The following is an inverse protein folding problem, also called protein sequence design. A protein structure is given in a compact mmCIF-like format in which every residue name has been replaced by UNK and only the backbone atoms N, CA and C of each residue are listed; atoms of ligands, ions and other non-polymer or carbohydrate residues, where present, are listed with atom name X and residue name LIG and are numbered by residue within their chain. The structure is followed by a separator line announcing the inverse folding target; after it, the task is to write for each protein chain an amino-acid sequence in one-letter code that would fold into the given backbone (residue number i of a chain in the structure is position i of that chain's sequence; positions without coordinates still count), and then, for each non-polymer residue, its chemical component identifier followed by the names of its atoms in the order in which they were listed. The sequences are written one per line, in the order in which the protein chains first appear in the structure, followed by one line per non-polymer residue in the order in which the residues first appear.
data_IF_143376882660
#
_entry.id   IF_143376882660
#
_cell.length_a   1.000
_cell.length_b   1.000
_cell.length_c   1.000
_cell.angle_alpha   90.00
_cell.angle_beta   90.00
_cell.angle_gamma   90.00
#
_symmetry.space_group_name_H-M   'P 1'
#
loop_
_entity.id
_entity.type
_entity.pdbx_description
1 polymer ?
#
# COMPACT_ATOMS: atom_id res chain seq x y z
N UNK A 1 -7.39 -3.93 -17.31
CA UNK A 1 -8.10 -2.90 -17.48
C UNK A 1 -7.60 -2.39 -15.73
N UNK A 2 -7.35 -0.51 -15.62
CA UNK A 2 -7.10 -0.44 -14.10
C UNK A 2 -8.09 0.08 -13.54
N UNK A 3 -8.45 -0.04 -12.08
CA UNK A 3 -9.30 0.49 -11.36
C UNK A 3 -8.80 1.53 -10.54
N UNK A 4 -9.77 2.28 -10.25
CA UNK A 4 -9.40 3.49 -9.56
C UNK A 4 -9.97 3.01 -7.71
N UNK A 5 -9.34 3.13 -7.05
CA UNK A 5 -10.02 2.64 -5.40
C UNK A 5 -10.17 3.60 -4.76
N UNK A 6 -10.82 3.82 -3.72
CA UNK A 6 -11.05 4.71 -2.65
C UNK A 6 -11.16 3.67 -1.33
N UNK A 7 -10.38 4.16 -0.77
CA UNK A 7 -9.41 3.50 0.67
C UNK A 7 -10.25 4.50 1.88
N UNK A 8 -10.39 3.68 3.02
CA UNK A 8 -11.71 4.60 3.77
C UNK A 8 -10.94 4.14 4.95
N UNK A 9 -10.77 4.51 6.34
CA UNK A 9 -10.75 4.06 7.19
C UNK A 9 -11.95 3.41 7.93
N UNK A 10 -11.22 2.41 8.90
CA UNK A 10 -12.26 1.67 9.75
C UNK A 10 -12.93 1.96 11.25
N UNK A 11 -13.98 1.99 11.80
CA UNK A 11 -14.51 2.83 12.68
C UNK A 11 -12.58 2.72 14.29
N UNK A 12 -12.51 3.96 14.61
CA UNK A 12 -11.38 4.01 15.09
C UNK A 12 -10.68 4.29 14.52
N UNK A 13 -10.06 4.36 13.29
CA UNK A 13 -8.81 4.46 12.27
C UNK A 13 -8.63 5.57 11.66
N UNK A 14 -7.83 6.52 11.62
CA UNK A 14 -7.28 8.14 11.33
C UNK A 14 -6.71 8.02 10.09
N UNK A 15 -6.96 9.24 9.07
CA UNK A 15 -6.38 9.49 7.66
C UNK A 15 -7.80 9.04 6.84
N UNK A 16 -7.20 9.14 5.43
CA UNK A 16 -8.07 9.05 4.76
C UNK A 16 -9.54 10.01 3.80
N UNK A 17 -10.23 9.79 3.16
CA UNK A 17 -10.23 8.53 1.84
C UNK A 17 -8.65 9.00 1.22
N UNK A 18 -8.40 7.54 0.44
CA UNK A 18 -7.02 7.65 -0.03
C UNK A 18 -7.71 7.15 -1.48
N UNK A 19 -7.73 8.06 -2.97
CA UNK A 19 -7.91 7.25 -4.03
C UNK A 19 -6.97 7.02 -3.96
N UNK A 20 -6.59 5.68 -4.70
CA UNK A 20 -5.83 5.39 -5.70
C UNK A 20 -6.01 5.10 -6.78
N UNK A 21 -5.02 5.34 -7.83
CA UNK A 21 -5.60 5.73 -9.44
C UNK A 21 -4.34 4.60 -9.67
N UNK A 22 -3.93 3.53 -10.59
CA UNK A 22 -3.08 3.00 -10.75
C UNK A 22 -2.77 3.45 -12.05
N UNK A 23 -1.36 3.86 -12.70
CA UNK A 23 -1.02 3.99 -14.02
C UNK A 23 0.02 2.85 -14.50
N UNK A 24 0.32 3.08 -15.80
CA UNK A 24 1.58 1.87 -16.30
C UNK A 24 2.74 2.26 -15.36
N UNK A 25 3.15 3.40 -14.94
CA UNK A 25 4.04 3.41 -14.31
C UNK A 25 4.00 3.15 -12.84
N UNK A 26 3.23 3.47 -12.10
CA UNK A 26 3.09 3.17 -11.19
C UNK A 26 1.60 2.14 -10.60
N UNK A 27 1.81 0.80 -11.07
CA UNK A 27 0.79 -0.10 -10.82
C UNK A 27 1.39 -1.23 -9.44
N UNK A 28 2.22 -1.09 -8.70
CA UNK A 28 2.52 -2.06 -7.68
C UNK A 28 2.16 -1.81 -6.34
N UNK A 29 1.73 -2.64 -5.25
CA UNK A 29 1.44 -2.60 -4.02
C UNK A 29 1.87 -3.15 -3.46
N UNK A 30 2.61 -2.70 -2.27
CA UNK A 30 3.84 -3.64 -1.73
C UNK A 30 3.25 -3.62 -0.31
N UNK A 31 3.46 -4.83 0.04
CA UNK A 31 3.14 -5.30 1.49
C UNK A 31 4.44 -5.64 2.26
N UNK A 32 4.19 -4.72 3.57
CA UNK A 32 5.11 -4.92 4.83
C UNK A 32 4.47 -5.50 5.75
N UNK A 33 4.74 -6.73 5.79
CA UNK A 33 3.49 -7.15 7.51
C UNK A 33 4.68 -8.81 7.79
N UNK A 34 5.64 -8.92 7.11
CA UNK A 34 6.59 -9.47 7.53
C UNK A 34 6.15 -10.91 7.17
N UNK A 35 5.01 -11.94 6.62
CA UNK A 35 4.68 -12.96 6.59
C UNK A 35 4.12 -13.16 5.26
N UNK A 36 4.65 -12.00 4.59
CA UNK A 36 3.99 -12.58 3.35
C UNK A 36 3.26 -11.26 2.32
N UNK A 37 2.45 -11.63 1.37
CA UNK A 37 1.29 -10.80 0.84
C UNK A 37 0.22 -10.56 2.07
N UNK A 38 -0.37 -9.67 2.37
CA UNK A 38 -1.35 -8.94 3.19
C UNK A 38 -2.48 -9.41 3.10
N UNK A 39 -3.76 -9.66 3.32
CA UNK A 39 -4.96 -9.75 2.28
C UNK A 39 -5.23 -8.70 1.82
N UNK A 40 -5.50 -7.39 2.77
CA UNK A 40 -5.17 -6.34 2.27
C UNK A 40 -4.59 -6.16 0.86
N UNK A 41 -3.46 -6.14 0.44
CA UNK A 41 -2.87 -5.65 -0.69
C UNK A 41 -3.21 -6.72 -1.72
N UNK A 42 -3.22 -8.04 -1.24
CA UNK A 42 -4.00 -8.64 -2.01
C UNK A 42 -5.26 -8.41 -2.81
N UNK A 43 -6.22 -7.95 -2.16
CA UNK A 43 -7.52 -7.52 -2.20
C UNK A 43 -7.11 -6.17 -3.14
N UNK A 44 -7.15 -5.04 -2.90
CA UNK A 44 -6.58 -4.00 -3.39
C UNK A 44 -5.99 -4.45 -4.66
N UNK A 45 -4.94 -5.04 -4.66
CA UNK A 45 -4.20 -5.66 -6.34
C UNK A 45 -5.34 -6.12 -7.23
N UNK A 46 -6.01 -6.97 -6.86
CA UNK A 46 -7.43 -7.63 -7.70
C UNK A 46 -8.59 -6.45 -7.70
N UNK A 47 -8.74 -5.29 -7.11
CA UNK A 47 -9.66 -4.50 -7.22
C UNK A 47 -9.24 -3.25 -8.12
N UNK A 48 -8.03 -3.51 -8.21
CA UNK A 48 -7.27 -1.88 -9.20
C UNK A 48 -6.27 -2.73 -10.45
N UNK A 49 -6.61 -4.27 -10.56
CA UNK A 49 -6.08 -4.55 -11.53
C UNK A 49 -4.13 -4.64 -11.25
N UNK A 50 -3.68 -4.43 -10.64
CA UNK A 50 -2.49 -4.30 -10.06
C UNK A 50 -1.48 -5.16 -9.60
N UNK A 51 -0.69 -5.36 -9.26
CA UNK A 51 0.38 -6.59 -9.22
C UNK A 51 0.71 -6.50 -7.30
N UNK A 52 0.39 -7.22 -6.65
CA UNK A 52 0.57 -7.49 -5.24
C UNK A 52 2.14 -8.00 -5.19
N UNK A 53 2.88 -7.04 -4.25
CA UNK A 53 4.57 -7.58 -3.85
C UNK A 53 5.14 -7.90 -2.28
N UNK A 54 5.48 -8.65 -1.98
CA UNK A 54 6.19 -8.33 -1.14
C UNK A 54 7.12 -7.88 -1.14
N UNK A 55 7.05 -6.47 -0.28
CA UNK A 55 8.06 -5.93 -0.08
C UNK A 55 9.26 -6.35 0.73
N UNK A 56 9.73 -6.93 1.38
CA UNK A 56 10.68 -7.53 2.26
C UNK A 56 11.58 -8.63 1.48
N UNK A 57 10.54 -9.63 0.32
CA UNK A 57 11.59 -10.50 -0.69
C UNK A 57 11.85 -9.63 -2.01
N UNK A 58 11.03 -8.49 -2.19
CA UNK A 58 11.06 -8.29 -3.48
C UNK A 58 11.63 -6.79 -3.50
N UNK A 59 12.97 -5.76 -4.42
CA UNK A 59 13.23 -4.70 -4.34
C UNK A 59 12.05 -4.21 -4.99
N UNK A 60 11.21 -2.90 -4.83
CA UNK A 60 10.58 -2.09 -5.51
C UNK A 60 11.04 -0.74 -6.06
N UNK A 61 11.14 -0.31 -7.25
CA UNK A 61 11.85 1.13 -7.24
C UNK A 61 10.37 2.20 -6.67
N UNK A 62 11.05 3.01 -6.16
CA UNK A 62 9.83 3.67 -5.49
C UNK A 62 8.73 5.03 -6.79
N UNK A 63 9.10 4.81 -7.83
CA UNK A 63 8.71 5.31 -9.20
C UNK A 63 6.97 4.37 -9.87
N UNK A 64 7.53 2.80 -9.38
CA UNK A 64 6.46 2.06 -9.58
C UNK A 64 5.45 1.74 -8.30
N UNK A 65 5.76 2.10 -7.25
CA UNK A 65 4.74 1.75 -6.27
C UNK A 65 3.34 2.81 -6.18
N UNK A 66 2.26 2.02 -5.98
CA UNK A 66 1.22 2.96 -6.30
C UNK A 66 0.92 3.15 -4.62
N UNK A 67 1.04 2.08 -3.84
CA UNK A 67 0.36 1.60 -2.47
C UNK A 67 1.22 1.01 -1.87
N UNK A 68 1.52 0.80 -0.34
CA UNK A 68 1.96 -0.10 0.16
C UNK A 68 1.16 -0.03 1.60
N UNK A 69 0.99 -1.54 2.21
CA UNK A 69 0.29 -2.04 3.28
C UNK A 69 1.85 -2.16 4.26
N UNK A 70 1.32 -1.30 5.26
CA UNK A 70 2.26 -1.82 6.29
C UNK A 70 1.88 -2.35 7.91
N UNK A 71 2.27 -3.35 8.06
CA UNK A 71 1.40 -3.81 9.42
C UNK A 71 2.79 -4.29 10.29
N UNK A 72 4.04 -4.05 9.34
CA UNK A 72 5.61 -4.24 10.72
C UNK A 72 5.59 -3.08 11.33
N UNK A 73 5.40 -2.95 12.69
CA UNK A 73 5.76 -2.34 13.75
C UNK A 73 6.65 -1.31 13.77
N UNK A 74 7.72 -2.20 13.24
CA UNK A 74 9.12 -1.38 12.89
C UNK A 74 9.57 -0.67 11.70
N UNK A 75 8.70 -0.91 10.57
CA UNK A 75 8.40 0.31 9.55
C UNK A 75 7.51 1.62 9.67
N UNK A 76 6.60 0.57 10.38
CA UNK A 76 5.79 2.05 10.70
C UNK A 76 6.28 3.25 11.79
N UNK A 77 6.96 2.63 12.67
CA UNK A 77 7.72 3.68 13.76
C UNK A 77 9.20 4.16 13.13
N UNK A 78 9.68 3.41 11.89
CA UNK A 78 10.68 4.45 11.46
C UNK A 78 10.44 5.36 10.48
N UNK A 79 9.24 5.30 10.19
CA UNK A 79 8.50 6.31 9.21
C UNK A 79 9.26 6.19 7.55
N UNK A 80 9.61 5.31 7.46
CA UNK A 80 10.34 4.95 6.08
C UNK A 80 10.18 5.07 4.56
N UNK A 81 8.52 4.82 4.67
CA UNK A 81 7.67 5.11 3.40
C UNK A 81 6.91 6.70 3.40
N UNK A 82 6.55 7.31 4.72
CA UNK A 82 5.95 8.57 5.04
C UNK A 82 7.06 9.04 4.91
N UNK A 83 8.45 9.10 4.21
CA UNK A 83 9.26 10.32 4.40
C UNK A 83 9.91 9.75 2.96
N UNK A 84 10.05 8.41 1.76
CA UNK A 84 10.20 8.03 0.88
C UNK A 84 9.23 8.51 -0.01
N UNK A 85 8.10 8.74 -0.30
CA UNK A 85 6.91 8.77 -1.49
C UNK A 85 6.12 10.23 -1.06
N UNK A 86 5.93 10.76 0.02
CA UNK A 86 5.26 12.00 -0.05
C UNK A 86 3.83 11.13 0.04
N UNK A 87 3.09 10.01 0.80
CA UNK A 87 2.05 9.46 0.91
C UNK A 87 1.55 9.94 2.13
N UNK A 88 0.35 10.19 1.44
CA UNK A 88 -0.83 9.93 2.57
C UNK A 88 -1.38 8.87 3.21
N UNK A 89 -1.20 8.67 4.68
CA UNK A 89 -1.54 7.25 5.40
C UNK A 89 -2.78 7.34 5.83
N UNK A 90 -3.01 5.80 5.65
CA UNK A 90 -4.51 5.41 6.68
C UNK A 90 -4.03 4.49 7.28
N UNK A 91 -4.68 4.43 8.43
CA UNK A 91 -4.45 3.42 9.80
C UNK A 91 -5.56 2.67 10.13
N UNK A 92 -5.68 1.69 10.03
CA UNK A 92 -6.92 0.60 9.95
C UNK A 92 -7.22 0.50 11.32
N UNK A 93 -7.68 0.39 12.35
CA UNK A 93 -8.01 -0.11 13.82
C UNK A 93 -8.40 -1.42 13.83
#
# INVERSE_FOLDING_TARGET
MYCTAVVRNGAGGWGGPLTITPTEHKHKIVSITGGGIHPLAAELAELTGCEAVDGFTTGVPDGEILAVVIDCGGTARCGVYPKKISLRSIRFR
#
